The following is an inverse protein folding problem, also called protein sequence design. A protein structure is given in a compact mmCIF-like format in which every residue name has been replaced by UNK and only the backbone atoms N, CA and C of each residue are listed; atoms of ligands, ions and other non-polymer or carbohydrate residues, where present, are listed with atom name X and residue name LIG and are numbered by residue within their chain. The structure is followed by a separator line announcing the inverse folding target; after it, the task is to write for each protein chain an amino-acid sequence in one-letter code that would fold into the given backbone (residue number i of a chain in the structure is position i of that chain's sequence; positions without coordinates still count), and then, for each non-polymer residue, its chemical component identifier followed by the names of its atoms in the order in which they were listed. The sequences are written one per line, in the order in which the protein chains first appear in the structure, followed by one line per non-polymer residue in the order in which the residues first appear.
data_IF_784295882174
#
_entry.id   IF_784295882174
#
_cell.length_a   1.000
_cell.length_b   1.000
_cell.length_c   1.000
_cell.angle_alpha   90.00
_cell.angle_beta   90.00
_cell.angle_gamma   90.00
#
_symmetry.space_group_name_H-M   'P 1'
#
loop_
_entity.id
_entity.type
_entity.pdbx_description
1 polymer ?
#
# COMPACT_ATOMS: atom_id res chain seq x y z
N UNK A 1 39.57 63.47 -43.16
CA UNK A 1 41.05 63.07 -42.82
C UNK A 1 40.79 61.90 -41.80
N UNK A 2 40.94 60.81 -42.65
CA UNK A 2 40.82 59.10 -41.84
C UNK A 2 40.29 59.29 -39.96
N UNK A 3 39.36 57.59 -40.45
CA UNK A 3 39.84 56.96 -40.61
C UNK A 3 39.58 56.00 -39.04
N UNK A 4 38.56 54.91 -38.86
CA UNK A 4 38.33 53.46 -38.22
C UNK A 4 37.07 53.01 -37.51
N UNK A 5 37.35 51.99 -38.62
CA UNK A 5 36.24 51.00 -38.37
C UNK A 5 35.99 50.22 -36.87
N UNK A 6 34.56 50.19 -36.72
CA UNK A 6 34.45 48.91 -35.74
C UNK A 6 33.24 47.94 -35.82
N UNK A 7 32.99 46.81 -36.46
CA UNK A 7 32.10 45.80 -36.65
C UNK A 7 31.33 45.56 -35.49
N UNK A 8 30.05 45.80 -35.77
CA UNK A 8 28.96 44.99 -34.81
C UNK A 8 28.05 43.86 -35.64
N UNK A 9 28.61 43.29 -35.39
CA UNK A 9 27.24 41.51 -35.89
C UNK A 9 25.92 41.60 -34.93
N UNK A 10 24.90 41.37 -35.49
CA UNK A 10 23.92 41.13 -34.81
C UNK A 10 24.02 39.72 -35.00
N UNK A 11 24.07 39.19 -33.31
CA UNK A 11 23.75 38.01 -33.16
C UNK A 11 22.24 37.88 -33.25
N UNK A 12 21.81 37.28 -34.34
CA UNK A 12 20.35 36.61 -33.79
C UNK A 12 20.33 35.35 -33.23
N UNK A 13 20.13 35.29 -31.71
CA UNK A 13 19.43 34.15 -31.18
C UNK A 13 18.26 34.35 -31.30
N UNK A 14 18.01 33.40 -31.83
CA UNK A 14 16.28 32.75 -32.02
C UNK A 14 15.87 32.01 -30.98
N UNK A 15 15.31 32.39 -30.09
CA UNK A 15 15.23 31.68 -28.82
C UNK A 15 14.02 30.80 -29.38
N UNK A 16 13.89 29.78 -29.99
CA UNK A 16 12.93 28.84 -30.02
C UNK A 16 12.34 28.26 -28.50
N UNK A 17 11.80 29.17 -28.16
CA UNK A 17 10.67 28.96 -26.56
C UNK A 17 9.76 28.58 -26.92
N UNK A 18 8.94 27.66 -27.92
CA UNK A 18 7.57 27.47 -27.95
C UNK A 18 7.42 26.27 -28.30
N UNK A 19 6.25 25.91 -27.69
CA UNK A 19 5.87 24.09 -27.43
C UNK A 19 6.25 23.00 -26.40
N UNK A 20 6.86 23.16 -25.35
CA UNK A 20 6.23 21.82 -24.11
C UNK A 20 5.83 22.18 -22.97
N UNK A 21 5.31 23.67 -22.47
CA UNK A 21 4.77 23.70 -21.26
C UNK A 21 3.27 23.84 -21.82
N UNK A 22 2.51 23.87 -22.97
CA UNK A 22 1.14 24.08 -23.04
C UNK A 22 0.11 22.68 -22.93
N UNK A 23 0.73 21.52 -22.96
CA UNK A 23 -0.13 20.43 -22.95
C UNK A 23 -0.37 19.67 -20.98
N UNK A 24 1.25 19.97 -20.35
CA UNK A 24 1.24 19.73 -18.90
C UNK A 24 -0.39 20.39 -18.39
N UNK A 25 -0.33 21.54 -18.92
CA UNK A 25 -1.01 23.09 -17.65
C UNK A 25 -2.60 22.38 -18.13
N UNK A 26 -2.77 22.29 -19.37
CA UNK A 26 -3.94 21.73 -19.61
C UNK A 26 -4.75 20.66 -18.50
N UNK A 27 -3.86 19.28 -18.65
CA UNK A 27 -4.27 18.17 -17.68
C UNK A 27 -4.08 18.29 -16.06
N UNK A 28 -3.39 19.25 -15.91
CA UNK A 28 -3.36 19.74 -14.44
C UNK A 28 -4.41 20.71 -13.82
N UNK A 29 -4.98 20.97 -14.80
CA UNK A 29 -6.23 22.24 -14.43
C UNK A 29 -7.09 21.48 -14.49
N UNK A 30 -7.27 20.31 -15.41
CA UNK A 30 -8.65 19.25 -15.58
C UNK A 30 -8.66 18.14 -14.30
N UNK A 31 -8.09 18.17 -13.86
CA UNK A 31 -7.79 17.24 -12.35
C UNK A 31 -9.03 17.75 -11.49
N UNK A 32 -10.47 17.47 -11.17
CA UNK A 32 -10.73 17.83 -9.47
C UNK A 32 -10.55 16.78 -8.96
N UNK A 33 -9.58 18.07 -7.63
CA UNK A 33 -8.64 17.12 -6.61
C UNK A 33 -9.78 16.70 -5.55
N UNK A 34 -11.23 16.91 -6.16
CA UNK A 34 -11.41 16.84 -4.69
C UNK A 34 -12.32 18.00 -3.90
N UNK A 35 -13.05 17.68 -3.20
CA UNK A 35 -13.67 18.54 -2.28
C UNK A 35 -13.15 18.11 -0.85
N UNK A 36 -11.77 19.45 -0.61
CA UNK A 36 -11.38 19.31 0.99
C UNK A 36 -12.13 19.16 1.92
N UNK A 37 -12.71 18.27 2.77
CA UNK A 37 -13.55 18.34 3.90
C UNK A 37 -12.82 19.17 5.22
N UNK A 38 -13.60 18.93 6.23
CA UNK A 38 -12.66 19.24 7.72
C UNK A 38 -11.97 17.84 8.21
N UNK A 39 -11.93 16.82 7.57
CA UNK A 39 -11.16 15.76 8.03
C UNK A 39 -9.67 15.81 8.14
N UNK A 40 -9.34 15.06 9.50
CA UNK A 40 -8.02 14.92 9.73
C UNK A 40 -6.76 14.59 8.30
N UNK A 41 -7.38 13.81 7.55
CA UNK A 41 -6.72 13.22 6.48
C UNK A 41 -6.56 13.74 5.31
N UNK A 42 -8.25 14.63 5.38
CA UNK A 42 -7.68 15.55 4.42
C UNK A 42 -7.16 17.10 4.00
N UNK A 43 -7.02 17.79 5.37
CA UNK A 43 -6.50 19.12 5.71
C UNK A 43 -4.99 18.93 6.60
N UNK A 44 -5.02 17.80 7.41
CA UNK A 44 -3.91 18.02 7.99
C UNK A 44 -2.37 17.44 7.24
N UNK A 45 -1.20 18.12 7.53
CA UNK A 45 0.00 17.64 6.91
C UNK A 45 0.26 15.78 7.67
N UNK A 46 0.14 14.95 6.81
CA UNK A 46 0.00 13.48 7.19
C UNK A 46 2.27 13.47 6.94
N UNK A 47 2.75 13.03 8.32
CA UNK A 47 4.13 12.26 8.48
C UNK A 47 3.45 11.05 8.79
N UNK A 48 3.67 10.08 7.43
CA UNK A 48 2.87 8.73 7.96
C UNK A 48 4.28 7.81 8.38
N UNK A 49 4.42 7.08 9.23
CA UNK A 49 5.30 5.93 9.41
C UNK A 49 4.42 4.36 8.91
N UNK A 50 4.99 3.91 8.01
CA UNK A 50 4.63 2.34 7.50
C UNK A 50 5.59 1.33 8.41
N UNK A 51 5.06 0.60 9.04
CA UNK A 51 6.24 -0.30 9.32
C UNK A 51 5.32 -1.87 8.94
N UNK A 52 6.00 -3.05 8.36
CA UNK A 52 5.97 -4.28 7.62
C UNK A 52 6.53 -4.98 8.98
N UNK A 53 5.59 -5.24 10.29
CA UNK A 53 5.60 -6.43 11.81
C UNK A 53 5.80 -7.84 11.17
N UNK A 54 7.18 -8.10 11.03
CA UNK A 54 7.62 -9.84 11.01
C UNK A 54 6.25 -10.28 12.13
N UNK A 55 6.09 -11.41 11.60
CA UNK A 55 4.66 -12.49 12.39
C UNK A 55 5.83 -12.70 14.25
N UNK A 56 7.02 -12.96 13.87
CA UNK A 56 7.78 -13.25 15.56
C UNK A 56 8.07 -11.80 16.14
N UNK A 57 7.29 -11.27 15.66
CA UNK A 57 7.51 -9.71 16.67
C UNK A 57 6.19 -9.00 17.14
N UNK A 58 5.41 -9.92 17.12
CA UNK A 58 4.42 -9.59 17.56
C UNK A 58 4.09 -9.53 19.22
N UNK A 59 5.59 -10.11 20.04
CA UNK A 59 5.49 -9.74 21.43
C UNK A 59 6.37 -8.51 21.28
N UNK A 60 6.56 -7.81 20.42
CA UNK A 60 7.18 -6.19 20.35
C UNK A 60 7.61 -5.46 21.31
N UNK A 61 8.31 -4.77 22.11
CA UNK A 61 8.16 -3.59 22.67
C UNK A 61 7.81 -2.29 22.18
N UNK A 62 6.51 -2.42 22.85
CA UNK A 62 5.36 -1.31 22.56
C UNK A 62 5.69 0.24 22.55
N UNK A 63 6.06 0.43 23.98
CA UNK A 63 6.90 1.99 24.55
C UNK A 63 8.03 2.36 23.48
N UNK A 64 8.78 1.23 23.08
CA UNK A 64 10.12 1.05 21.77
C UNK A 64 9.92 1.77 21.30
N UNK A 65 8.59 1.36 20.42
CA UNK A 65 7.97 1.69 19.41
C UNK A 65 7.22 3.16 19.10
N UNK A 66 6.12 3.44 20.00
CA UNK A 66 6.02 4.94 20.45
C UNK A 66 6.96 5.40 20.40
N UNK A 67 7.93 5.40 21.05
CA UNK A 67 9.03 6.60 21.31
C UNK A 67 9.71 6.36 20.05
N UNK A 68 10.22 5.66 18.92
CA UNK A 68 10.65 5.42 18.06
C UNK A 68 9.92 6.60 16.47
N UNK A 69 8.52 6.15 16.85
CA UNK A 69 7.20 7.28 16.30
C UNK A 69 7.74 8.26 16.58
N UNK A 70 7.40 9.06 17.66
CA UNK A 70 7.86 10.01 18.61
C UNK A 70 8.94 11.12 18.09
N UNK A 71 9.91 10.38 18.24
CA UNK A 71 11.42 10.77 17.86
C UNK A 71 10.89 11.18 16.11
N UNK A 72 10.65 10.34 15.57
CA UNK A 72 10.76 10.75 14.25
C UNK A 72 9.56 11.85 13.52
N UNK A 73 9.14 12.49 14.90
CA UNK A 73 7.79 13.49 14.55
C UNK A 73 6.50 12.90 13.88
N UNK A 74 6.30 11.46 13.59
CA UNK A 74 5.22 11.11 13.33
C UNK A 74 3.62 11.48 13.84
N UNK A 75 2.90 11.41 13.01
CA UNK A 75 1.63 12.08 13.43
C UNK A 75 0.58 10.98 12.83
N UNK A 76 1.30 9.85 11.94
CA UNK A 76 0.15 8.82 12.14
C UNK A 76 0.90 7.66 11.31
N UNK A 77 0.52 6.80 11.72
CA UNK A 77 0.83 5.29 11.31
C UNK A 77 0.36 4.21 10.61
N UNK A 78 0.28 3.32 10.12
CA UNK A 78 -0.12 2.72 9.01
C UNK A 78 0.52 1.07 9.71
N UNK A 79 -0.42 0.57 9.96
CA UNK A 79 -0.03 -0.71 11.08
C UNK A 79 -0.33 -2.05 10.36
N UNK A 80 0.41 -2.99 10.03
CA UNK A 80 -0.67 -4.35 9.67
C UNK A 80 -1.28 -4.77 10.56
N UNK A 81 -2.18 -4.65 10.49
CA UNK A 81 -3.32 -5.57 11.54
C UNK A 81 -3.93 -6.46 11.15
N UNK A 82 -4.35 -6.99 10.59
CA UNK A 82 -4.80 -7.92 9.55
C UNK A 82 -4.69 -8.30 8.36
N UNK A 83 -5.30 -9.32 7.97
CA UNK A 83 -5.79 -10.27 6.53
C UNK A 83 -4.70 -11.42 6.45
N UNK A 84 -3.67 -11.41 6.06
CA UNK A 84 -2.55 -12.55 6.33
C UNK A 84 -2.37 -13.35 7.87
N UNK A 85 -1.73 -12.00 8.55
CA UNK A 85 -1.94 -12.76 10.15
C UNK A 85 -3.10 -11.34 10.86
N UNK A 86 -3.41 -12.00 11.40
CA UNK A 86 -3.97 -11.11 12.76
C UNK A 86 -3.37 -10.73 13.74
N UNK A 87 -3.32 -9.67 13.78
CA UNK A 87 -1.92 -9.36 15.35
C UNK A 87 -2.77 -8.72 16.36
N UNK A 88 -4.05 -9.24 16.47
CA UNK A 88 -5.00 -9.00 17.76
C UNK A 88 -5.56 -10.43 18.23
N UNK A 89 -6.29 -9.86 18.99
CA UNK A 89 -7.06 -10.99 19.68
C UNK A 89 -8.49 -11.65 18.99
N UNK A 90 -7.96 -11.90 18.14
CA UNK A 90 -9.26 -12.21 16.50
C UNK A 90 -10.51 -13.70 16.91
N UNK A 91 -11.27 -13.30 17.12
CA UNK A 91 -12.83 -14.28 17.24
C UNK A 91 -13.12 -14.86 15.80
N UNK A 92 -12.89 -14.49 15.19
CA UNK A 92 -13.07 -14.81 13.22
C UNK A 92 -12.52 -16.07 13.29
N UNK A 93 -13.49 -17.17 12.86
CA UNK A 93 -13.06 -18.34 12.23
C UNK A 93 -12.05 -18.53 11.90
N UNK A 94 -11.85 -18.06 10.51
CA UNK A 94 -11.08 -17.95 9.19
C UNK A 94 -9.73 -16.88 8.95
N UNK A 95 -9.89 -15.99 10.26
CA UNK A 95 -8.61 -15.54 10.46
C UNK A 95 -7.00 -16.30 11.22
N UNK A 96 -5.98 -16.45 10.79
CA UNK A 96 -4.76 -16.70 11.16
C UNK A 96 -4.19 -15.82 12.09
N UNK A 97 -4.61 -16.07 14.05
CA UNK A 97 -4.02 -15.75 14.97
C UNK A 97 -2.83 -15.43 15.24
N UNK A 98 -1.95 -14.22 15.00
CA UNK A 98 -0.29 -14.33 15.01
C UNK A 98 -0.29 -15.32 16.41
N UNK A 99 0.43 -16.00 16.69
CA UNK A 99 0.72 -16.58 17.93
C UNK A 99 2.18 -16.43 18.72
N UNK A 100 2.58 -15.19 18.18
CA UNK A 100 3.83 -14.38 19.11
C UNK A 100 3.43 -13.12 20.03
N UNK A 101 1.78 -12.59 19.61
CA UNK A 101 0.87 -11.41 20.35
C UNK A 101 0.54 -12.08 21.89
N UNK A 102 0.67 -13.48 22.05
CA UNK A 102 0.73 -14.13 23.71
C UNK A 102 -0.81 -14.18 23.72
N UNK A 103 -0.75 -13.65 25.05
CA UNK A 103 -2.40 -13.55 25.83
C UNK A 103 -2.51 -12.12 25.48
N UNK A 104 -1.89 -10.90 25.68
CA UNK A 104 -2.27 -9.29 24.82
C UNK A 104 -3.06 -9.52 24.09
N UNK A 105 -3.54 -8.08 23.68
CA UNK A 105 -3.57 -7.51 22.44
C UNK A 105 -2.74 -6.72 21.76
N UNK A 106 -2.15 -6.93 21.27
CA UNK A 106 -1.05 -5.93 20.16
C UNK A 106 -1.82 -4.80 19.69
N UNK A 107 -2.74 -4.70 18.87
CA UNK A 107 -3.62 -3.80 18.37
C UNK A 107 -4.15 -2.58 19.11
N UNK A 108 -5.10 -3.46 20.05
CA UNK A 108 -5.59 -2.45 20.95
C UNK A 108 -4.39 -1.65 21.66
N UNK A 109 -3.80 -2.39 22.30
CA UNK A 109 -2.65 -1.62 23.48
C UNK A 109 -2.12 -0.17 22.29
N UNK A 110 -1.57 -0.65 21.08
CA UNK A 110 -0.81 0.27 20.08
C UNK A 110 -1.86 1.48 19.75
N UNK A 111 -2.99 1.05 19.45
CA UNK A 111 -4.12 2.07 19.20
C UNK A 111 -4.23 3.01 20.56
N UNK A 112 -4.31 2.63 21.50
CA UNK A 112 -4.26 3.02 23.05
C UNK A 112 -3.45 3.92 22.71
N UNK A 113 -2.00 3.54 22.79
CA UNK A 113 -0.88 4.61 22.98
C UNK A 113 -0.41 5.54 21.93
N UNK A 114 -0.78 5.28 20.67
CA UNK A 114 -1.01 6.37 20.01
C UNK A 114 -1.93 7.78 20.05
N UNK A 115 -3.23 7.28 20.21
CA UNK A 115 -4.13 7.89 20.26
C UNK A 115 -4.04 9.08 21.73
N UNK A 116 -3.44 8.28 22.72
CA UNK A 116 -2.95 9.08 24.03
C UNK A 116 -2.04 10.34 23.13
N UNK A 117 -1.24 9.90 22.38
CA UNK A 117 0.13 11.05 22.35
C UNK A 117 -0.43 11.73 20.81
N UNK A 118 -1.63 11.59 20.59
CA UNK A 118 -2.55 12.48 19.04
C UNK A 118 -2.01 11.57 17.97
N UNK A 119 -1.47 10.87 18.07
CA UNK A 119 -0.92 9.89 16.69
C UNK A 119 -2.02 8.92 16.24
N UNK A 120 -2.03 9.70 15.02
CA UNK A 120 -3.51 8.36 14.02
C UNK A 120 -2.97 6.83 13.91
N UNK A 121 -3.70 6.20 13.70
CA UNK A 121 -3.80 4.83 13.36
C UNK A 121 -4.37 4.23 12.50
N UNK A 122 -3.93 4.02 11.31
CA UNK A 122 -4.46 3.18 9.93
C UNK A 122 -3.81 1.86 10.05
N UNK A 123 -5.25 1.11 9.91
CA UNK A 123 -5.19 -0.88 10.25
C UNK A 123 -5.26 -0.83 8.86
N UNK A 124 -4.21 -1.62 8.47
CA UNK A 124 -3.29 -2.17 7.14
C UNK A 124 -3.83 -3.44 6.85
N UNK A 125 -4.67 -3.88 6.28
CA UNK A 125 -5.90 -5.40 5.82
C UNK A 125 -4.84 -5.77 4.66
N UNK A 126 -3.93 -7.14 4.42
CA UNK A 126 -3.78 -7.64 3.57
C UNK A 126 -3.98 -9.02 3.05
N UNK A 127 -5.26 -9.26 2.22
CA UNK A 127 -5.86 -9.84 1.78
C UNK A 127 -5.45 -10.75 0.36
N UNK A 128 -3.66 -10.73 0.44
CA UNK A 128 -3.44 -11.60 -0.94
C UNK A 128 -3.00 -13.11 -0.31
N UNK A 129 -2.69 -12.94 0.91
CA UNK A 129 -2.43 -14.69 1.24
C UNK A 129 -3.77 -15.20 2.47
N UNK A 130 -3.54 -16.34 2.33
CA UNK A 130 -4.52 -17.06 3.61
C UNK A 130 -3.24 -18.23 4.44
N UNK A 131 -3.30 -18.37 5.68
CA UNK A 131 -2.66 -19.31 6.18
C UNK A 131 -3.17 -21.12 5.64
N UNK A 132 -2.12 -21.56 5.44
CA UNK A 132 -2.18 -23.20 4.56
C UNK A 132 -3.00 -23.63 5.22
N UNK A 133 -3.42 -23.94 6.86
CA UNK A 133 -4.05 -24.36 7.27
C UNK A 133 -5.45 -23.98 7.57
N UNK A 134 -5.69 -23.07 7.17
CA UNK A 134 -7.21 -22.81 7.33
C UNK A 134 -7.65 -22.75 5.52
N UNK A 135 -6.60 -22.64 4.72
CA UNK A 135 -7.02 -22.87 3.27
C UNK A 135 -7.59 -24.31 2.81
N UNK A 136 -6.74 -25.01 3.68
CA UNK A 136 -6.68 -26.97 3.79
C UNK A 136 -8.50 -27.10 4.16
N UNK A 137 -9.19 -26.45 4.60
CA UNK A 137 -10.25 -26.64 5.59
C UNK A 137 -11.54 -26.18 4.68
N UNK A 138 -10.58 -25.58 3.57
CA UNK A 138 -12.06 -24.56 2.32
C UNK A 138 -10.95 -25.07 1.60
N UNK A 139 -11.35 -26.27 0.43
CA UNK A 139 -11.32 -26.56 -0.89
C UNK A 139 -10.86 -25.55 -1.62
N UNK A 140 -10.37 -24.73 -2.43
CA UNK A 140 -10.46 -24.23 -3.79
C UNK A 140 -11.82 -24.89 -4.51
N UNK A 141 -12.93 -24.26 -5.11
CA UNK A 141 -14.28 -24.99 -5.90
C UNK A 141 -13.97 -24.20 -7.47
N UNK A 142 -13.14 -23.19 -7.29
CA UNK A 142 -12.62 -22.74 -8.78
C UNK A 142 -11.78 -20.99 -8.61
N UNK A 143 -11.14 -21.11 -10.01
CA UNK A 143 -10.22 -20.30 -9.54
C UNK A 143 -10.65 -18.96 -11.22
N UNK A 144 -10.12 -17.47 -11.11
CA UNK A 144 -10.74 -16.84 -12.07
C UNK A 144 -9.63 -16.10 -12.43
N UNK A 145 -9.04 -15.92 -13.46
CA UNK A 145 -7.83 -14.23 -13.91
C UNK A 145 -8.60 -13.39 -14.08
N UNK A 146 -9.08 -12.03 -13.44
CA UNK A 146 -9.28 -10.75 -12.85
C UNK A 146 -9.49 -10.07 -13.84
N UNK A 147 -8.44 -9.92 -14.56
CA UNK A 147 -8.88 -9.03 -15.44
C UNK A 147 -9.58 -9.79 -16.98
N UNK A 148 -9.08 -10.93 -17.24
CA UNK A 148 -9.87 -11.62 -18.69
C UNK A 148 -10.89 -12.54 -18.36
N UNK A 149 -11.24 -12.78 -17.17
CA UNK A 149 -12.69 -13.58 -16.69
C UNK A 149 -12.58 -14.68 -16.64
N UNK A 150 -11.16 -15.07 -17.53
CA UNK A 150 -10.70 -16.49 -17.74
C UNK A 150 -10.84 -17.32 -16.30
N UNK A 151 -11.87 -18.51 -16.48
CA UNK A 151 -11.43 -19.82 -15.50
C UNK A 151 -10.40 -20.67 -15.67
N UNK A 152 -9.37 -20.69 -15.64
CA UNK A 152 -8.04 -21.62 -16.11
C UNK A 152 -8.48 -23.24 -15.30
N UNK A 153 -8.17 -23.96 -16.18
CA UNK A 153 -8.21 -25.33 -15.40
C UNK A 153 -7.12 -25.60 -14.51
N UNK A 154 -7.22 -25.71 -13.18
CA UNK A 154 -5.98 -26.10 -12.19
C UNK A 154 -6.00 -27.31 -11.97
N UNK A 155 -4.86 -27.88 -11.33
CA UNK A 155 -4.48 -29.11 -10.23
C UNK A 155 -3.88 -28.27 -9.55
N UNK A 156 -4.70 -29.47 -7.94
CA UNK A 156 -4.02 -29.22 -6.46
C UNK A 156 -2.83 -30.42 -6.61
N UNK A 157 -1.29 -30.02 -5.88
CA UNK A 157 -0.69 -30.64 -6.13
C UNK A 157 -0.31 -31.52 -4.94
N UNK A 158 0.52 -32.36 -4.01
CA UNK A 158 -0.25 -33.06 -2.58
C UNK A 158 0.60 -32.16 -1.19
N UNK A 159 0.76 -31.30 -2.01
CA UNK A 159 1.15 -30.18 -0.54
C UNK A 159 -0.02 -29.01 -0.59
N UNK A 160 -1.18 -29.17 -1.85
CA UNK A 160 -2.01 -28.24 -1.33
C UNK A 160 -2.14 -27.06 -2.40
N UNK A 161 -1.10 -26.87 -3.15
CA UNK A 161 -0.34 -25.46 -4.31
C UNK A 161 -1.73 -25.98 -5.01
N UNK A 162 -2.38 -24.71 -5.70
CA UNK A 162 -3.03 -25.00 -7.03
C UNK A 162 -1.95 -24.47 -7.78
N UNK A 163 -2.18 -25.16 -9.22
CA UNK A 163 -1.40 -24.94 -10.63
C UNK A 163 -2.12 -25.09 -11.53
N UNK A 164 -2.16 -23.54 -12.51
CA UNK A 164 -2.95 -23.92 -13.64
C UNK A 164 -1.91 -22.89 -14.63
N UNK A 165 -2.15 -23.12 -15.46
CA UNK A 165 -1.90 -22.32 -17.12
C UNK A 165 -2.36 -21.31 -17.41
N UNK A 166 -2.08 -20.28 -17.12
CA UNK A 166 -2.38 -18.52 -17.99
C UNK A 166 -2.18 -18.59 -19.37
N UNK A 167 -2.85 -18.78 -20.17
CA UNK A 167 -3.46 -19.53 -21.72
C UNK A 167 -2.56 -17.66 -22.12
N UNK A 168 -2.56 -16.94 -21.55
CA UNK A 168 -2.08 -15.23 -22.45
C UNK A 168 -1.81 -14.42 -21.01
N UNK A 169 -0.06 -13.96 -21.55
CA UNK A 169 0.59 -13.64 -20.16
C UNK A 169 -0.50 -12.46 -19.87
N UNK A 170 -1.19 -11.56 -20.95
CA UNK A 170 -1.96 -10.14 -20.67
C UNK A 170 -3.20 -10.52 -19.97
N UNK A 171 -3.53 -11.60 -20.01
CA UNK A 171 -4.54 -12.29 -19.20
C UNK A 171 -4.59 -11.51 -17.41
N UNK A 172 -3.32 -12.18 -17.27
CA UNK A 172 -2.98 -11.85 -15.67
C UNK A 172 -2.60 -10.28 -15.02
N UNK A 173 -3.15 -10.42 -13.96
CA UNK A 173 -3.29 -9.29 -13.29
C UNK A 173 -3.50 -10.10 -12.03
N UNK A 174 -4.78 -10.50 -11.27
CA UNK A 174 -4.97 -11.19 -10.23
C UNK A 174 -5.35 -12.55 -10.57
N UNK A 175 -5.03 -13.42 -9.58
CA UNK A 175 -6.10 -14.94 -9.50
C UNK A 175 -7.01 -14.73 -8.00
N UNK A 176 -8.03 -14.67 -8.50
CA UNK A 176 -9.27 -14.42 -7.46
C UNK A 176 -9.85 -16.00 -7.58
N UNK A 177 -9.49 -16.65 -6.22
CA UNK A 177 -10.20 -18.29 -5.36
C UNK A 177 -10.99 -18.27 -4.99
N UNK A 178 -12.06 -18.75 -5.14
CA UNK A 178 -13.24 -19.03 -4.64
C UNK A 178 -13.03 -20.29 -3.85
N UNK A 179 -13.36 -20.44 -2.36
CA UNK A 179 -13.50 -21.40 -1.71
C UNK A 179 -14.73 -22.15 -1.37
N UNK A 180 -14.77 -23.56 -1.04
CA UNK A 180 -16.59 -24.16 -0.62
C UNK A 180 -16.91 -23.50 0.47
#
# INVERSE_FOLDING_TARGET
MMEKINKALPLIICLCLSSCSRHESDILSSIDPGSYDATWWNRTPIRLIQTNLPEIEGNMDRDEYLRSVMKASANCVLFNTGGIVANYQTRLPWQWKNQNIRTGDLVADLIKRFHDNGIRYIARFDFSKLDSTIAAQKPVRDIMLVRSGTRPRYKVDSQGWIECTVPEIRDFELILCLYR
#
